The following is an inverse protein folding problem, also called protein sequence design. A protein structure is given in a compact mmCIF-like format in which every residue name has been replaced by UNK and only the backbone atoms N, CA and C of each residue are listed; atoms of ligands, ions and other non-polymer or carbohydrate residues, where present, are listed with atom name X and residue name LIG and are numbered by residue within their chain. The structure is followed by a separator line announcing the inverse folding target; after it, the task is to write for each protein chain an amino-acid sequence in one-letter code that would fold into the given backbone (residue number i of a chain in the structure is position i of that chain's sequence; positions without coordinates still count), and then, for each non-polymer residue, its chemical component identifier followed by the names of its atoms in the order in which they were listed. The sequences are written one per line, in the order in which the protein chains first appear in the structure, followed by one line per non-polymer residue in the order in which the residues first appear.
data_IF_220652204673
#
_entry.id   IF_220652204673
#
_cell.length_a   1.000
_cell.length_b   1.000
_cell.length_c   1.000
_cell.angle_alpha   90.00
_cell.angle_beta   90.00
_cell.angle_gamma   90.00
#
_symmetry.space_group_name_H-M   'P 1'
#
loop_
_entity.id
_entity.type
_entity.pdbx_description
1 polymer ?
#
# COMPACT_ATOMS: atom_id res chain seq x y z
N UNK A 1 14.11 5.09 -4.87
CA UNK A 1 13.16 3.96 -4.47
C UNK A 1 13.25 4.03 -3.12
N UNK A 2 11.87 4.29 -2.27
CA UNK A 2 12.18 3.98 -0.89
C UNK A 2 11.75 3.25 -0.32
N UNK A 3 12.12 3.11 1.52
CA UNK A 3 11.96 1.61 1.96
C UNK A 3 11.75 2.08 3.23
N UNK A 4 10.29 1.52 3.72
CA UNK A 4 10.34 2.00 5.13
C UNK A 4 9.78 0.79 5.76
N UNK A 5 10.11 0.91 6.85
CA UNK A 5 9.54 -0.21 8.01
C UNK A 5 8.48 0.09 8.80
N UNK A 6 7.29 -0.49 8.98
CA UNK A 6 6.65 -0.34 9.96
C UNK A 6 6.01 -1.30 10.98
N UNK A 7 5.75 -1.26 11.88
CA UNK A 7 5.20 -2.19 12.74
C UNK A 7 3.21 -2.43 12.39
N UNK A 8 3.34 -3.50 12.32
CA UNK A 8 2.03 -4.15 12.29
C UNK A 8 1.22 -5.11 13.53
N UNK A 9 0.02 -4.99 13.86
CA UNK A 9 -0.50 -6.36 14.79
C UNK A 9 -1.23 -7.00 13.75
N UNK A 10 -1.23 -8.51 13.49
CA UNK A 10 -1.21 -9.63 13.13
C UNK A 10 -2.50 -10.55 14.20
N UNK A 11 -3.71 -10.66 14.35
CA UNK A 11 -3.89 -11.01 15.23
C UNK A 11 -3.55 -11.07 16.71
N UNK A 12 -3.46 -9.81 16.91
CA UNK A 12 -3.29 -9.13 18.48
C UNK A 12 -1.56 -9.48 18.66
N UNK A 13 -0.87 -10.41 17.97
CA UNK A 13 0.76 -10.22 17.83
C UNK A 13 1.21 -8.97 16.97
N UNK A 14 2.37 -8.79 17.51
CA UNK A 14 3.29 -7.52 16.66
C UNK A 14 4.00 -8.68 16.20
N UNK A 15 4.41 -7.89 14.45
CA UNK A 15 4.99 -7.87 13.66
C UNK A 15 5.71 -6.48 13.29
N UNK A 16 6.63 -7.12 12.68
CA UNK A 16 7.44 -6.09 11.50
C UNK A 16 6.99 -6.81 9.85
N UNK A 17 6.61 -5.26 9.40
CA UNK A 17 6.40 -5.25 8.00
C UNK A 17 7.36 -4.00 6.90
N UNK A 18 7.93 -4.55 6.13
CA UNK A 18 8.21 -3.47 5.15
C UNK A 18 7.34 -3.04 4.15
N UNK A 19 7.28 -1.81 3.82
CA UNK A 19 7.08 -1.11 2.54
C UNK A 19 7.83 -0.93 1.46
N UNK A 20 8.23 -1.01 0.33
CA UNK A 20 9.12 -0.55 -0.32
C UNK A 20 7.88 0.39 -1.49
N UNK A 21 8.82 1.44 -2.33
CA UNK A 21 8.05 2.44 -3.03
C UNK A 21 9.14 2.69 -4.15
N UNK A 22 8.36 2.54 -5.40
CA UNK A 22 9.43 2.70 -6.32
C UNK A 22 8.31 3.71 -7.14
N UNK A 23 8.36 4.59 -7.89
CA UNK A 23 8.60 5.61 -8.84
C UNK A 23 8.59 4.69 -10.22
N UNK A 24 7.77 4.68 -11.32
CA UNK A 24 7.93 4.51 -12.47
C UNK A 24 7.84 5.52 -13.50
N UNK A 25 7.09 6.63 -13.09
CA UNK A 25 6.89 7.91 -13.69
C UNK A 25 5.99 8.98 -13.02
N UNK A 26 6.34 10.23 -13.29
CA UNK A 26 5.49 11.31 -12.73
C UNK A 26 4.13 11.05 -12.17
N UNK A 27 3.41 9.67 -12.69
CA UNK A 27 2.17 9.32 -12.52
C UNK A 27 1.67 8.42 -12.57
N UNK A 28 3.26 7.84 -11.80
CA UNK A 28 2.62 5.90 -11.22
C UNK A 28 3.34 6.07 -10.05
N UNK A 29 2.82 5.29 -9.03
CA UNK A 29 3.68 5.19 -8.08
C UNK A 29 3.29 3.04 -8.21
N UNK A 30 4.24 2.77 -7.27
CA UNK A 30 4.32 1.00 -7.08
C UNK A 30 4.32 1.05 -5.94
N UNK A 31 3.60 0.01 -4.74
CA UNK A 31 3.93 -0.01 -3.33
C UNK A 31 4.04 -2.03 -3.00
N UNK A 32 4.29 -2.33 -2.47
CA UNK A 32 4.81 -3.32 -2.15
C UNK A 32 4.74 -3.19 -0.17
N UNK A 33 3.72 -3.62 0.25
CA UNK A 33 4.07 -4.22 1.77
C UNK A 33 4.30 -5.56 2.45
N UNK A 34 5.39 -6.04 2.71
CA UNK A 34 5.35 -7.94 2.90
C UNK A 34 5.78 -7.85 4.68
N UNK A 35 5.15 -8.63 5.03
CA UNK A 35 5.14 -8.94 6.56
C UNK A 35 6.27 -10.01 7.05
N UNK A 36 7.07 -9.69 7.67
CA UNK A 36 8.88 -10.53 8.21
C UNK A 36 8.76 -11.56 7.85
N UNK A 37 7.51 -11.55 9.59
CA UNK A 37 7.33 -13.20 9.62
C UNK A 37 5.92 -13.92 9.42
N UNK A 38 5.76 -13.18 8.39
CA UNK A 38 3.85 -13.77 7.78
C UNK A 38 4.33 -13.92 6.22
N UNK A 39 3.27 -15.18 5.79
CA UNK A 39 3.48 -15.15 4.43
C UNK A 39 2.78 -14.00 3.15
N UNK A 40 2.05 -12.89 4.02
CA UNK A 40 1.09 -11.80 3.71
C UNK A 40 1.89 -10.61 2.61
N UNK A 41 1.56 -10.36 1.92
CA UNK A 41 1.92 -9.43 1.31
C UNK A 41 0.70 -8.34 0.54
N UNK A 42 1.18 -7.62 -0.06
CA UNK A 42 0.28 -6.49 -0.83
C UNK A 42 1.08 -6.06 -1.70
N UNK A 43 1.11 -6.19 -3.12
CA UNK A 43 2.13 -5.15 -4.32
C UNK A 43 0.60 -4.34 -4.76
N UNK A 44 0.55 -2.77 -5.25
CA UNK A 44 0.06 -2.02 -5.83
C UNK A 44 0.36 -1.20 -6.42
N UNK A 45 -0.16 -0.85 -7.86
CA UNK A 45 0.13 0.07 -8.66
C UNK A 45 -1.19 1.34 -8.95
N UNK A 46 -0.45 3.00 -8.91
CA UNK A 46 -1.62 3.51 -9.33
C UNK A 46 -0.53 4.16 -10.39
N UNK A 47 -1.73 4.43 -11.12
CA UNK A 47 -1.66 5.54 -12.34
C UNK A 47 -2.73 6.56 -12.24
N UNK A 48 -2.03 7.38 -12.11
CA UNK A 48 -2.98 9.14 -12.43
C UNK A 48 -2.52 9.99 -12.77
N UNK A 49 -3.34 10.55 -13.38
CA UNK A 49 -3.16 12.26 -14.40
C UNK A 49 -3.75 12.79 -13.86
N UNK A 50 -3.54 14.33 -14.30
CA UNK A 50 -3.38 15.90 -13.29
C UNK A 50 -5.28 15.42 -14.10
N UNK A 51 -5.88 16.07 -13.73
CA UNK A 51 -7.64 15.79 -13.84
C UNK A 51 -8.05 14.29 -14.33
N UNK A 52 -7.33 13.69 -14.61
CA UNK A 52 -7.91 11.67 -15.26
C UNK A 52 -8.05 11.24 -13.57
N UNK A 53 -8.97 10.10 -13.16
CA UNK A 53 -9.42 9.23 -12.85
C UNK A 53 -7.92 8.65 -12.37
N UNK A 54 -7.71 8.36 -11.05
CA UNK A 54 -6.94 7.95 -10.73
C UNK A 54 -7.22 5.73 -10.95
N UNK A 55 -6.70 5.18 -11.40
CA UNK A 55 -6.83 3.67 -11.84
C UNK A 55 -5.49 2.96 -10.66
N UNK A 56 -6.00 2.10 -9.34
CA UNK A 56 -5.46 1.74 -8.60
C UNK A 56 -5.58 0.25 -8.81
N UNK A 57 -4.43 -0.72 -9.06
CA UNK A 57 -4.78 -2.35 -8.81
C UNK A 57 -3.72 -2.85 -7.74
N UNK A 58 -4.05 -3.99 -7.16
CA UNK A 58 -3.80 -4.62 -6.00
C UNK A 58 -3.61 -5.89 -6.25
N UNK A 59 -3.02 -6.40 -5.76
CA UNK A 59 -2.42 -8.18 -5.61
C UNK A 59 -2.50 -8.46 -4.21
N UNK A 60 -3.04 -9.13 -3.69
CA UNK A 60 -3.05 -9.52 -2.31
C UNK A 60 -2.50 -11.24 -2.64
N UNK A 61 -1.31 -11.11 -1.43
CA UNK A 61 -0.95 -12.54 -1.11
C UNK A 61 -1.52 -13.07 -0.05
N UNK A 62 -2.17 -13.50 0.27
CA UNK A 62 -2.04 -13.97 2.41
C UNK A 62 -2.03 -15.67 2.62
N UNK A 63 -1.04 -15.91 1.47
CA UNK A 63 -0.69 -16.95 1.92
C UNK A 63 0.50 -17.40 0.82
N UNK A 64 1.12 -18.72 0.32
CA UNK A 64 2.02 -19.30 -0.83
C UNK A 64 0.98 -19.99 -2.23
N UNK A 65 -0.05 -19.59 -1.69
CA UNK A 65 -1.17 -20.63 -2.28
C UNK A 65 -2.02 -19.89 -3.13
N UNK A 66 -2.46 -19.04 -2.82
CA UNK A 66 -3.81 -18.20 -3.31
C UNK A 66 -3.80 -16.58 -3.15
N UNK A 67 -4.33 -16.11 -4.11
CA UNK A 67 -4.24 -14.94 -4.46
C UNK A 67 -5.33 -14.62 -4.78
N UNK A 68 -5.25 -12.63 -4.70
CA UNK A 68 -6.52 -11.96 -4.92
C UNK A 68 -5.74 -10.54 -5.45
N UNK A 69 -6.69 -10.47 -6.58
CA UNK A 69 -6.84 -8.69 -7.27
C UNK A 69 -7.40 -8.25 -6.98
N UNK A 70 -7.48 -6.99 -6.98
CA UNK A 70 -8.56 -5.95 -6.68
C UNK A 70 -7.95 -4.68 -7.72
N UNK A 71 -9.06 -4.31 -8.07
CA UNK A 71 -8.91 -3.11 -8.71
C UNK A 71 -9.82 -2.07 -8.33
N UNK A 72 -9.48 -0.46 -8.17
CA UNK A 72 -10.00 0.54 -7.61
C UNK A 72 -10.04 1.87 -8.90
N UNK A 73 -11.28 2.43 -9.18
CA UNK A 73 -11.22 3.85 -9.52
C UNK A 73 -11.35 4.97 -8.74
N UNK A 74 -10.10 5.91 -8.49
CA UNK A 74 -10.45 6.81 -7.13
C UNK A 74 -10.63 8.16 -8.44
N UNK A 75 -11.54 9.28 -7.61
CA UNK A 75 -11.35 10.53 -8.47
C UNK A 75 -9.64 10.92 -8.14
N UNK A 76 -9.57 11.69 -9.30
CA UNK A 76 -8.06 12.73 -9.31
C UNK A 76 -7.74 13.19 -7.66
N UNK A 77 -8.61 13.77 -6.73
CA UNK A 77 -8.17 14.79 -5.79
C UNK A 77 -8.62 14.15 -4.46
N UNK A 78 -9.05 12.74 -4.84
CA UNK A 78 -9.52 11.72 -3.88
C UNK A 78 -7.95 10.98 -3.62
N UNK A 79 -7.48 10.85 -4.34
CA UNK A 79 -6.15 10.11 -4.62
C UNK A 79 -5.36 10.87 -5.64
N UNK A 80 -4.36 11.87 -5.64
CA UNK A 80 -3.88 12.27 -5.94
C UNK A 80 -2.70 12.28 -6.27
N UNK A 81 -2.09 10.97 -7.55
CA UNK A 81 -0.24 10.79 -7.44
C UNK A 81 0.67 11.36 -7.71
N UNK A 82 0.62 12.59 -8.81
CA UNK A 82 1.13 13.51 -8.76
C UNK A 82 1.65 14.64 -7.73
N UNK A 83 0.50 14.76 -6.35
CA UNK A 83 0.84 15.83 -5.85
C UNK A 83 0.40 15.45 -4.13
N UNK A 84 0.31 14.71 -3.73
CA UNK A 84 -0.05 13.49 -2.19
C UNK A 84 -0.02 12.61 -2.87
N UNK A 85 1.24 11.73 -2.42
CA UNK A 85 1.40 10.25 -2.86
C UNK A 85 1.21 9.38 -1.57
N UNK A 86 1.06 10.64 -0.22
CA UNK A 86 0.78 9.91 0.98
C UNK A 86 -0.43 9.19 1.06
N UNK A 87 -1.05 9.48 -0.04
CA UNK A 87 -2.67 9.11 -0.48
C UNK A 87 -2.61 7.97 -0.46
N UNK A 88 -1.52 6.96 -1.83
CA UNK A 88 -1.10 6.21 -2.41
C UNK A 88 -0.97 5.33 -1.68
N UNK A 89 -0.23 5.46 -0.61
CA UNK A 89 0.07 4.70 0.28
C UNK A 89 -0.76 4.67 1.89
N UNK A 90 -1.29 5.15 1.85
CA UNK A 90 -2.55 5.04 3.58
C UNK A 90 -3.89 4.17 2.02
N UNK A 91 -4.17 4.40 1.13
CA UNK A 91 -5.17 3.85 0.39
C UNK A 91 -4.44 2.47 0.59
N UNK A 92 -3.35 1.82 0.15
CA UNK A 92 -2.71 0.31 0.13
C UNK A 92 -2.89 0.01 1.54
N UNK A 93 -2.54 0.77 2.72
CA UNK A 93 -2.62 0.01 3.77
C UNK A 93 -3.89 -0.42 3.77
N UNK A 94 -5.07 0.55 3.66
CA UNK A 94 -6.65 0.13 4.02
C UNK A 94 -6.69 -1.33 2.74
N UNK A 95 -6.14 -1.22 2.02
CA UNK A 95 -6.68 -2.41 1.37
C UNK A 95 -5.91 -3.72 1.89
N UNK A 96 -4.92 -3.33 2.67
CA UNK A 96 -3.99 -4.54 3.35
C UNK A 96 -4.85 -4.77 4.12
N UNK A 97 -5.31 -4.42 4.83
CA UNK A 97 -5.99 -4.22 6.34
C UNK A 97 -7.41 -5.11 5.99
N UNK A 98 -8.23 -4.64 4.91
CA UNK A 98 -9.62 -4.99 4.42
C UNK A 98 -9.38 -6.55 3.26
N UNK A 99 -8.19 -6.58 3.01
CA UNK A 99 -7.79 -8.31 2.88
C UNK A 99 -7.60 -9.01 3.53
N UNK A 100 -6.75 -8.54 4.30
CA UNK A 100 -6.74 -9.65 5.84
C UNK A 100 -7.62 -9.84 6.62
N UNK A 101 -8.90 -9.11 6.25
CA UNK A 101 -9.68 -8.76 7.50
C UNK A 101 -10.58 -10.30 6.91
N UNK A 102 -10.79 -10.12 5.24
CA UNK A 102 -11.91 -10.71 4.13
C UNK A 102 -10.74 -12.48 4.39
N UNK A 103 -9.45 -12.37 4.44
CA UNK A 103 -9.16 -13.41 4.68
C UNK A 103 -8.89 -13.97 5.86
N UNK A 104 -9.66 -13.40 7.01
CA UNK A 104 -10.11 -13.90 8.30
C UNK A 104 -9.21 -13.93 9.42
N UNK A 105 -8.28 -12.52 9.18
CA UNK A 105 -7.37 -11.98 10.18
C UNK A 105 -7.65 -10.94 10.86
N UNK A 106 -7.14 -10.43 11.29
CA UNK A 106 -7.31 -9.09 12.50
C UNK A 106 -5.90 -8.71 11.71
N UNK A 107 -5.57 -7.56 11.08
CA UNK A 107 -4.48 -6.82 11.03
C UNK A 107 -4.97 -5.33 11.06
N UNK A 108 -3.89 -4.67 11.77
CA UNK A 108 -3.42 -3.30 12.44
C UNK A 108 -2.22 -2.82 11.49
N UNK A 109 -2.27 -1.75 11.09
CA UNK A 109 -1.05 -0.79 10.39
C UNK A 109 -0.51 0.12 11.62
N UNK A 110 0.40 0.42 11.48
CA UNK A 110 0.60 1.46 12.78
C UNK A 110 1.79 2.39 11.72
N UNK A 111 1.00 3.42 11.37
CA UNK A 111 1.65 4.15 10.61
C UNK A 111 1.91 5.65 11.01
N UNK A 112 3.08 5.63 11.12
CA UNK A 112 3.83 7.43 11.86
C UNK A 112 3.77 8.20 10.97
N UNK A 113 4.18 9.35 11.17
CA UNK A 113 4.23 10.93 10.56
C UNK A 113 5.63 10.66 9.50
N UNK A 114 6.71 10.38 10.19
CA UNK A 114 7.74 9.98 9.52
C UNK A 114 7.56 9.12 8.40
N UNK A 115 7.04 7.73 8.36
CA UNK A 115 6.24 7.19 7.06
C UNK A 115 5.69 7.78 6.06
N UNK A 116 5.10 8.81 6.16
CA UNK A 116 4.22 9.80 5.31
C UNK A 116 4.87 10.68 4.73
N UNK A 117 5.77 11.20 5.44
CA UNK A 117 7.01 12.08 4.78
C UNK A 117 7.93 11.35 4.23
N UNK A 118 8.13 10.33 4.63
CA UNK A 118 9.10 9.57 3.18
C UNK A 118 9.33 9.28 1.91
N UNK A 119 7.49 9.28 1.80
CA UNK A 119 7.21 8.61 0.48
C UNK A 119 7.38 10.08 -0.88
N UNK A 120 7.25 11.68 -0.15
CA UNK A 120 7.24 12.55 -0.75
C UNK A 120 8.86 13.32 -1.12
N UNK A 121 9.69 12.08 -0.49
CA UNK A 121 11.29 12.97 -0.44
C UNK A 121 11.81 12.44 -1.71
N UNK A 122 11.26 11.55 -3.03
CA UNK A 122 11.92 11.23 -4.08
C UNK A 122 10.95 12.30 -5.22
N UNK A 123 11.75 13.08 -5.88
CA UNK A 123 11.81 14.20 -6.57
C UNK A 123 13.12 13.62 -7.34
#
# INVERSE_FOLDING_TARGET
MTRLEIAVVLDGHEHTATTTIAHTSPHTVALETVLADAPIELHSTYLGHPRQSTHATHLYLPDETSARTITAVHRHDEIPVCAARQRCLLDHYGVLVDQARTAGAELRVLVHDENLAAIDTLT
#
